data_IF_702086110077
#
_entry.id   IF_702086110077
#
_cell.length_a   1.000
_cell.length_b   1.000
_cell.length_c   1.000
_cell.angle_alpha   90.00
_cell.angle_beta   90.00
_cell.angle_gamma   90.00
#
_symmetry.space_group_name_H-M   'P 1'
#
loop_
_entity.id
_entity.type
_entity.pdbx_description
1 polymer ?
#
# COMPACT_ATOMS: atom_id res chain seq x y z
N UNK A 1 36.48 -5.78 -3.34
CA UNK A 1 35.86 -6.75 -5.02
C UNK A 1 34.35 -6.17 -4.45
N UNK A 2 34.05 -4.63 -5.58
CA UNK A 2 32.72 -4.17 -5.39
C UNK A 2 31.68 -5.49 -6.11
N UNK A 3 30.28 -5.24 -5.70
CA UNK A 3 29.20 -6.05 -6.61
C UNK A 3 29.54 -4.87 -8.09
N UNK A 4 29.09 -5.71 -8.62
CA UNK A 4 29.07 -4.80 -10.13
C UNK A 4 27.73 -4.21 -10.26
N UNK A 5 28.20 -2.54 -10.92
CA UNK A 5 26.75 -2.08 -10.67
C UNK A 5 25.53 -2.26 -11.37
N UNK A 6 25.25 -3.13 -11.75
CA UNK A 6 24.14 -3.93 -12.79
C UNK A 6 23.30 -4.39 -12.07
N UNK A 7 24.11 -5.32 -10.80
CA UNK A 7 23.23 -6.06 -10.12
C UNK A 7 22.52 -5.14 -8.60
N UNK A 8 23.16 -3.69 -8.92
CA UNK A 8 22.54 -2.70 -7.88
C UNK A 8 21.42 -2.41 -8.72
N UNK A 9 20.94 -2.21 -10.19
CA UNK A 9 20.11 -1.91 -10.54
C UNK A 9 18.68 -2.52 -9.95
N UNK A 10 17.86 -0.95 -9.94
CA UNK A 10 16.51 -1.07 -9.13
C UNK A 10 15.17 -2.14 -9.82
N UNK A 11 15.52 -2.49 -10.86
CA UNK A 11 14.81 -3.62 -11.70
C UNK A 11 15.25 -4.94 -11.37
N UNK A 12 17.05 -5.38 -11.02
CA UNK A 12 17.35 -6.76 -10.75
C UNK A 12 17.25 -6.70 -9.39
N UNK A 13 17.37 -5.49 -8.45
CA UNK A 13 17.38 -5.68 -7.41
C UNK A 13 15.48 -6.65 -6.88
N UNK A 14 14.62 -5.40 -7.23
CA UNK A 14 13.44 -6.16 -7.08
C UNK A 14 12.85 -7.43 -7.82
N UNK A 15 13.68 -7.62 -8.94
CA UNK A 15 13.26 -9.14 -9.10
C UNK A 15 13.98 -10.10 -8.17
N UNK A 16 15.09 -10.09 -7.56
CA UNK A 16 16.38 -10.30 -6.73
C UNK A 16 15.44 -11.01 -5.41
N UNK A 17 14.82 -9.79 -4.85
CA UNK A 17 13.85 -9.85 -3.64
C UNK A 17 12.26 -10.73 -3.68
N UNK A 18 11.86 -10.29 -4.82
CA UNK A 18 11.10 -10.89 -5.44
C UNK A 18 10.85 -12.72 -5.68
N UNK A 19 11.79 -12.89 -6.08
CA UNK A 19 13.01 -14.11 -6.12
C UNK A 19 12.89 -15.17 -5.01
N UNK A 20 13.67 -14.01 -3.97
CA UNK A 20 14.07 -14.80 -2.70
C UNK A 20 12.30 -14.93 -1.85
N UNK A 21 10.86 -14.17 -1.87
CA UNK A 21 9.87 -13.95 -1.29
C UNK A 21 9.10 -14.98 -1.64
N UNK A 22 9.58 -15.60 -3.24
CA UNK A 22 8.79 -16.52 -3.84
C UNK A 22 9.19 -17.94 -3.24
N UNK A 23 10.60 -17.77 -3.19
CA UNK A 23 11.17 -19.28 -2.46
C UNK A 23 10.81 -19.47 -1.24
N UNK A 24 10.90 -18.37 -0.43
CA UNK A 24 10.55 -18.41 1.02
C UNK A 24 8.79 -18.71 1.27
N UNK A 25 7.96 -18.27 0.46
CA UNK A 25 6.31 -18.84 0.16
C UNK A 25 6.49 -20.04 -0.21
N UNK A 26 7.02 -20.64 -1.32
CA UNK A 26 7.02 -22.03 -1.90
C UNK A 26 7.25 -23.08 -0.35
N UNK A 27 8.80 -22.72 0.06
CA UNK A 27 9.20 -23.62 1.52
C UNK A 27 8.26 -23.76 2.03
N UNK A 28 7.78 -22.35 2.92
CA UNK A 28 6.75 -22.56 3.79
C UNK A 28 5.41 -23.50 3.58
N UNK A 29 4.97 -23.29 1.94
CA UNK A 29 4.13 -24.09 1.50
C UNK A 29 4.20 -25.45 1.67
N UNK A 30 5.65 -25.60 1.41
CA UNK A 30 5.78 -26.78 1.54
C UNK A 30 6.66 -27.66 2.38
N UNK A 31 6.58 -26.98 3.80
CA UNK A 31 6.73 -27.33 4.96
C UNK A 31 5.38 -27.68 5.69
N UNK A 32 4.32 -26.65 5.39
CA UNK A 32 3.10 -26.92 6.39
C UNK A 32 2.79 -28.39 6.07
N UNK A 33 1.98 -28.73 7.19
CA UNK A 33 0.74 -30.22 7.13
C UNK A 33 0.11 -29.38 6.11
N UNK A 34 -0.54 -30.70 5.58
CA UNK A 34 -1.77 -30.57 4.77
C UNK A 34 -3.08 -30.13 5.08
N UNK A 35 -3.40 -28.86 4.97
CA UNK A 35 -4.71 -28.63 5.11
C UNK A 35 -6.17 -29.28 5.21
N UNK A 36 -6.84 -29.74 5.99
CA UNK A 36 -7.78 -30.96 5.82
C UNK A 36 -9.05 -29.71 6.25
N UNK A 37 -10.11 -30.54 5.61
CA UNK A 37 -11.65 -29.69 5.67
C UNK A 37 -11.58 -30.20 7.13
N UNK A 38 -11.55 -31.22 7.56
CA UNK A 38 -12.46 -32.15 8.88
C UNK A 38 -12.08 -30.60 9.95
N UNK A 39 -13.42 -30.80 10.57
CA UNK A 39 -13.96 -29.61 11.95
C UNK A 39 -13.70 -28.36 11.90
N UNK A 40 -14.42 -27.70 10.59
CA UNK A 40 -14.22 -26.62 10.87
C UNK A 40 -12.90 -25.23 10.53
N UNK A 41 -11.80 -26.00 10.07
CA UNK A 41 -10.53 -25.25 9.85
C UNK A 41 -10.52 -24.60 9.06
N UNK A 42 -10.83 -24.54 7.92
CA UNK A 42 -11.44 -23.59 6.64
C UNK A 42 -12.13 -22.49 6.90
N UNK A 43 -13.26 -23.02 7.66
CA UNK A 43 -14.02 -22.04 7.98
C UNK A 43 -13.85 -20.77 8.82
N UNK A 44 -14.24 -19.93 8.76
CA UNK A 44 -13.94 -18.40 8.91
C UNK A 44 -14.49 -17.98 10.50
N UNK A 45 -13.27 -17.99 11.24
CA UNK A 45 -12.58 -17.34 12.50
C UNK A 45 -13.74 -16.69 13.02
N UNK A 46 -14.98 -17.61 14.17
CA UNK A 46 -16.37 -16.82 14.37
C UNK A 46 -16.76 -17.23 15.78
N UNK A 47 -15.84 -17.47 16.59
CA UNK A 47 -15.45 -17.45 17.94
C UNK A 47 -16.28 -18.67 18.64
N UNK A 48 -16.30 -19.79 17.41
CA UNK A 48 -17.15 -21.15 17.80
C UNK A 48 -18.24 -21.13 17.26
N UNK A 49 -18.77 -19.93 17.12
CA UNK A 49 -20.32 -19.83 16.39
C UNK A 49 -20.15 -20.23 14.57
N UNK A 50 -21.12 -20.96 14.30
CA UNK A 50 -21.63 -21.34 12.85
C UNK A 50 -22.18 -19.58 12.11
N UNK A 51 -21.18 -19.26 11.75
CA UNK A 51 -21.73 -17.82 10.75
C UNK A 51 -22.45 -18.42 9.41
N UNK A 52 -23.87 -17.58 9.14
CA UNK A 52 -24.41 -18.02 8.38
C UNK A 52 -24.31 -16.50 7.55
N UNK A 53 -23.40 -15.81 7.68
CA UNK A 53 -23.53 -14.13 7.55
C UNK A 53 -23.08 -13.77 6.09
N UNK A 54 -23.32 -13.49 5.14
CA UNK A 54 -23.12 -12.74 4.68
C UNK A 54 -21.84 -11.28 4.57
N UNK A 55 -21.39 -11.40 3.95
CA UNK A 55 -20.29 -10.72 4.46
C UNK A 55 -20.92 -9.36 4.71
N UNK A 56 -20.38 -8.55 6.14
CA UNK A 56 -20.81 -7.66 6.38
C UNK A 56 -20.51 -6.17 6.04
N UNK A 57 -21.18 -5.56 5.36
CA UNK A 57 -21.28 -4.28 4.48
C UNK A 57 -20.40 -3.47 5.71
N UNK A 58 -19.11 -3.27 5.93
CA UNK A 58 -18.14 -2.50 6.50
C UNK A 58 -18.15 -1.15 5.84
N UNK A 59 -19.09 0.04 6.29
CA UNK A 59 -18.85 1.63 5.90
C UNK A 59 -17.20 1.84 6.45
N UNK A 60 -16.94 1.80 4.62
CA UNK A 60 -15.57 2.13 4.61
C UNK A 60 -15.33 4.10 4.79
N UNK A 61 -16.64 4.92 5.22
CA UNK A 61 -17.06 6.43 4.86
C UNK A 61 -15.71 7.29 5.21
N UNK A 62 -15.56 6.76 7.03
CA UNK A 62 -14.01 7.70 7.70
C UNK A 62 -12.56 7.30 6.76
N UNK A 63 -12.85 5.70 6.70
CA UNK A 63 -11.16 5.21 5.66
C UNK A 63 -10.99 5.54 4.71
N UNK A 64 -11.90 6.18 3.78
CA UNK A 64 -12.05 6.73 2.20
C UNK A 64 -11.64 8.38 2.50
N UNK A 65 -11.94 9.49 3.30
CA UNK A 65 -11.39 10.64 3.69
C UNK A 65 -10.09 10.53 3.93
N UNK A 66 -9.30 9.47 4.94
CA UNK A 66 -8.29 9.33 4.93
C UNK A 66 -7.31 9.05 4.44
N UNK A 67 -7.91 8.11 3.39
CA UNK A 67 -7.30 7.30 2.15
C UNK A 67 -6.45 8.91 0.90
N UNK A 68 -8.17 9.32 0.99
CA UNK A 68 -7.74 10.27 -0.07
C UNK A 68 -6.72 11.47 -0.26
N UNK A 69 -6.78 12.08 1.57
CA UNK A 69 -6.29 12.58 1.75
C UNK A 69 -4.45 12.29 1.51
N UNK A 70 -4.58 10.99 2.27
CA UNK A 70 -2.61 10.54 2.28
C UNK A 70 -2.44 10.47 0.70
N UNK A 71 -3.45 9.85 -0.68
CA UNK A 71 -2.80 10.03 -1.67
C UNK A 71 -2.46 11.50 -2.06
N UNK A 72 -3.27 12.75 -1.80
CA UNK A 72 -2.94 13.61 -1.96
C UNK A 72 -1.70 14.22 -1.87
N UNK A 73 -1.79 13.97 -0.53
CA UNK A 73 -0.16 14.41 0.20
C UNK A 73 1.03 13.34 -0.43
N UNK A 74 0.91 12.20 -0.51
CA UNK A 74 1.93 11.16 -1.51
C UNK A 74 2.20 12.17 -2.85
N UNK A 75 1.11 12.37 -3.49
CA UNK A 75 1.92 12.92 -4.81
C UNK A 75 2.65 14.64 -5.09
N UNK A 76 1.55 15.20 -3.34
CA UNK A 76 2.13 16.45 -2.96
C UNK A 76 4.00 16.38 -2.56
N UNK A 77 4.15 15.38 -1.62
CA UNK A 77 5.85 14.99 -1.14
C UNK A 77 6.53 14.60 -3.10
N UNK A 78 5.88 13.90 -4.02
CA UNK A 78 6.65 13.33 -4.81
C UNK A 78 7.29 13.94 -5.58
N UNK A 79 5.99 15.54 -5.77
CA UNK A 79 6.06 16.73 -6.77
C UNK A 79 7.47 17.79 -6.48
N UNK A 80 6.91 17.94 -4.88
CA UNK A 80 7.92 18.81 -4.81
C UNK A 80 9.39 18.53 -4.22
N UNK A 81 9.72 16.54 -4.11
CA UNK A 81 10.64 16.57 -4.12
C UNK A 81 11.39 16.34 -5.48
N UNK A 82 10.68 16.10 -6.85
CA UNK A 82 10.93 15.91 -8.25
C UNK A 82 11.40 17.24 -8.58
N UNK A 83 10.78 18.55 -8.48
CA UNK A 83 11.22 19.43 -8.85
C UNK A 83 12.56 20.62 -8.56
N UNK A 84 13.36 20.58 -9.58
CA UNK A 84 14.93 21.59 -9.26
C UNK A 84 14.31 22.33 -9.03
N UNK A 85 15.80 23.02 -8.30
CA UNK A 85 15.65 24.37 -7.64
C UNK A 85 15.62 25.71 -8.35
N UNK A 86 15.49 27.11 -8.71
CA UNK A 86 15.10 27.82 -9.56
C UNK A 86 13.87 28.71 -9.99
N UNK A 87 13.39 29.02 -10.91
CA UNK A 87 12.25 29.72 -10.81
C UNK A 87 11.52 28.76 -11.30
N UNK A 88 11.40 27.91 -11.29
CA UNK A 88 10.59 26.36 -11.33
C UNK A 88 9.43 26.21 -10.13
N UNK A 89 10.38 26.37 -8.55
CA UNK A 89 9.79 26.42 -7.33
C UNK A 89 8.75 27.48 -7.34
N UNK A 90 8.74 28.57 -8.44
CA UNK A 90 7.27 29.04 -8.06
C UNK A 90 6.10 28.17 -8.48
N UNK A 91 6.01 27.63 -9.31
CA UNK A 91 5.16 26.57 -9.70
C UNK A 91 4.90 25.40 -8.59
N UNK A 92 5.97 25.20 -7.87
CA UNK A 92 5.62 23.88 -6.31
C UNK A 92 5.19 24.43 -5.49
N UNK A 93 5.34 26.02 -4.99
CA UNK A 93 4.51 26.79 -3.93
C UNK A 93 2.62 27.13 -4.72
N UNK A 94 2.71 27.13 -5.69
CA UNK A 94 1.35 27.36 -6.19
C UNK A 94 0.39 26.14 -6.17
N UNK A 95 1.46 24.82 -6.89
CA UNK A 95 0.49 23.80 -6.41
C UNK A 95 0.41 22.85 -5.45
N UNK A 96 1.69 23.81 -4.45
CA UNK A 96 1.18 23.26 -2.73
C UNK A 96 -0.09 23.90 -2.32
N UNK A 97 -0.23 25.40 -2.77
CA UNK A 97 -1.39 25.93 -2.34
C UNK A 97 -2.53 25.14 -2.95
N UNK A 98 -2.86 24.74 -4.34
CA UNK A 98 -4.16 23.88 -4.63
C UNK A 98 -4.21 22.97 -4.05
N UNK A 99 -2.98 22.06 -3.89
CA UNK A 99 -3.07 20.76 -2.49
C UNK A 99 -3.85 21.13 -1.32
N UNK A 100 -3.60 22.13 -0.84
CA UNK A 100 -4.03 23.06 0.60
C UNK A 100 -5.25 22.95 0.40
N UNK A 101 -5.56 23.94 -0.75
CA UNK A 101 -7.23 23.78 -1.04
C UNK A 101 -8.18 23.03 -1.10
N UNK A 102 -7.59 21.76 -1.75
CA UNK A 102 -8.31 20.71 -1.91
C UNK A 102 -8.62 19.93 -0.76
N UNK A 103 -7.17 19.84 0.24
CA UNK A 103 -7.52 18.81 1.59
C UNK A 103 -8.28 20.18 2.41
N UNK A 104 -8.37 21.21 2.36
CA UNK A 104 -9.64 21.96 2.78
C UNK A 104 -10.78 22.18 2.53
N UNK A 105 -11.15 21.68 1.21
CA UNK A 105 -12.57 21.07 0.78
C UNK A 105 -12.78 20.10 1.29
N UNK A 106 -11.64 18.73 1.31
CA UNK A 106 -12.23 17.41 1.58
C UNK A 106 -12.25 17.62 3.17
N UNK A 107 -11.69 18.11 4.19
CA UNK A 107 -12.18 18.59 5.68
C UNK A 107 -13.19 18.86 5.61
N UNK A 108 -13.53 20.19 4.97
CA UNK A 108 -14.84 21.36 4.98
C UNK A 108 -16.09 20.02 4.73
N UNK A 109 -16.16 19.06 4.30
CA UNK A 109 -17.59 18.35 3.31
C UNK A 109 -18.47 18.07 4.70
N UNK A 110 -19.58 18.58 5.06
CA UNK A 110 -20.48 18.14 5.89
C UNK A 110 -20.95 16.34 5.04
#
# INVERSE_FOLDING_TARGET
MGLPDFLLSLPIVFLLFLAFYAVLYWLGGRMAPKANSLGGKLDTYSCGEEMPVPPVKISFRLFFYIALFFTMMHVAVLVVATIPSGPLAWLGIAYLTMIFLSVMALITRN
#
